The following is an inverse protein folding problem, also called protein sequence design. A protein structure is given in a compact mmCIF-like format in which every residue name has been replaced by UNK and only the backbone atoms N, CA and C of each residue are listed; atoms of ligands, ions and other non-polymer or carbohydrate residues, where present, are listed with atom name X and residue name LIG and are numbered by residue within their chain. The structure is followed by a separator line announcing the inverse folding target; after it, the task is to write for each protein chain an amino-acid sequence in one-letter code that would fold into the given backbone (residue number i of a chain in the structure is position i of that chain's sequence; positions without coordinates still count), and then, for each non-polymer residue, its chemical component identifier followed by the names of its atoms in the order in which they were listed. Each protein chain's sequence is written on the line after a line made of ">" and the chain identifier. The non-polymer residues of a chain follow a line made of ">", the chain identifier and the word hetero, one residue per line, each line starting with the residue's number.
data_IF_900101881569
#
_entry.id   IF_900101881569
#
_cell.length_a   1.000
_cell.length_b   1.000
_cell.length_c   1.000
_cell.angle_alpha   90.00
_cell.angle_beta   90.00
_cell.angle_gamma   90.00
#
_symmetry.space_group_name_H-M   'P 1'
#
loop_
_entity.id
_entity.type
_entity.pdbx_description
1 polymer ?
#
# COMPACT_ATOMS: atom_id res chain seq x y z
N UNK A 1 21.66 -12.88 17.16
CA UNK A 1 22.23 -11.87 16.47
C UNK A 1 21.64 -11.48 15.55
N UNK A 2 21.30 -12.33 14.51
CA UNK A 2 19.99 -11.60 13.28
C UNK A 2 18.69 -11.20 13.80
N UNK A 3 18.21 -12.02 14.77
CA UNK A 3 16.75 -11.79 15.19
C UNK A 3 17.07 -10.52 16.05
N UNK A 4 17.57 -9.68 16.85
CA UNK A 4 17.84 -8.98 17.46
C UNK A 4 18.33 -7.55 16.30
N UNK A 5 18.18 -7.63 15.44
CA UNK A 5 19.15 -6.55 14.71
C UNK A 5 17.57 -6.66 13.69
N UNK A 6 17.12 -7.86 13.34
CA UNK A 6 15.75 -7.35 12.56
C UNK A 6 14.57 -6.67 13.65
N UNK A 7 14.19 -6.93 14.89
CA UNK A 7 13.54 -6.14 15.60
C UNK A 7 14.24 -5.39 15.65
N UNK A 8 15.34 -4.53 16.03
CA UNK A 8 15.57 -3.23 16.17
C UNK A 8 15.29 -2.02 14.81
N UNK A 9 15.11 -2.79 13.41
CA UNK A 9 14.86 -2.11 12.40
C UNK A 9 13.69 -2.11 12.11
N UNK A 10 12.87 -3.37 12.73
CA UNK A 10 11.30 -2.86 12.99
C UNK A 10 10.82 -1.62 13.61
N UNK A 11 11.53 -1.86 14.99
CA UNK A 11 11.20 -0.91 16.01
C UNK A 11 11.44 0.69 15.48
N UNK A 12 12.70 0.78 14.50
CA UNK A 12 12.45 2.32 14.05
C UNK A 12 11.89 2.25 12.68
N UNK A 13 11.56 1.08 11.62
CA UNK A 13 10.31 1.60 11.11
C UNK A 13 9.19 2.02 11.59
N UNK A 14 8.64 1.89 12.69
CA UNK A 14 7.39 1.89 13.52
C UNK A 14 7.83 3.34 13.92
N UNK A 15 8.76 4.01 14.66
CA UNK A 15 9.03 5.17 15.10
C UNK A 15 9.08 5.54 13.67
N UNK A 16 9.87 5.64 12.93
CA UNK A 16 9.34 6.58 11.51
C UNK A 16 8.11 6.67 10.87
N UNK A 17 7.09 5.81 10.94
CA UNK A 17 5.49 5.35 10.94
C UNK A 17 5.11 6.22 11.52
N UNK A 18 5.04 6.20 12.49
CA UNK A 18 4.37 6.86 14.11
C UNK A 18 4.82 8.87 13.84
N UNK A 19 6.48 8.86 13.19
CA UNK A 19 6.77 10.58 13.55
C UNK A 19 6.35 11.20 11.83
N UNK A 20 6.20 10.27 11.57
CA UNK A 20 6.26 10.88 10.04
C UNK A 20 4.98 9.59 9.05
N UNK A 21 3.85 9.73 9.01
CA UNK A 21 2.38 8.80 8.66
C UNK A 21 2.67 9.04 7.15
N UNK A 22 2.86 10.01 6.36
CA UNK A 22 2.80 9.83 4.94
C UNK A 22 4.31 9.28 4.32
N UNK A 23 5.14 8.55 5.47
CA UNK A 23 6.24 7.52 5.01
C UNK A 23 5.83 6.17 4.52
N UNK A 24 5.29 6.83 3.25
CA UNK A 24 4.90 4.98 2.61
C UNK A 24 5.23 3.87 2.63
N UNK A 25 7.08 4.47 2.47
CA UNK A 25 8.21 3.36 2.40
C UNK A 25 8.38 2.67 3.57
N UNK A 26 8.10 3.29 5.14
CA UNK A 26 8.44 2.33 6.20
C UNK A 26 6.63 1.82 6.52
N UNK A 27 5.86 2.04 6.48
CA UNK A 27 4.71 1.40 6.49
C UNK A 27 4.68 -0.07 4.98
N UNK A 28 4.89 0.09 4.01
CA UNK A 28 5.14 -1.06 2.96
C UNK A 28 6.11 -1.71 3.52
N UNK A 29 7.31 -1.50 3.97
CA UNK A 29 8.30 -2.55 4.29
C UNK A 29 8.06 -3.34 5.64
N UNK A 30 6.87 -2.47 6.62
CA UNK A 30 6.46 -3.40 7.85
C UNK A 30 5.56 -4.15 7.58
N UNK A 31 4.42 -3.71 6.48
CA UNK A 31 3.58 -4.80 6.08
C UNK A 31 4.22 -5.85 5.38
N UNK A 32 4.93 -5.57 4.16
CA UNK A 32 5.53 -6.77 3.44
C UNK A 32 6.05 -7.70 4.54
N UNK A 33 6.99 -7.26 5.84
CA UNK A 33 7.28 -8.43 6.48
C UNK A 33 6.69 -8.87 7.78
N UNK A 34 5.78 -8.36 7.67
CA UNK A 34 4.21 -9.04 8.61
C UNK A 34 3.57 -9.72 7.61
N UNK A 35 3.49 -9.61 6.48
CA UNK A 35 2.78 -10.48 5.47
C UNK A 35 3.83 -11.24 4.81
N UNK A 36 5.10 -11.59 4.72
CA UNK A 36 5.89 -12.74 3.92
C UNK A 36 6.72 -13.45 4.78
N UNK A 37 7.03 -12.95 6.06
CA UNK A 37 7.65 -13.54 6.74
C UNK A 37 7.26 -15.04 7.63
N UNK A 38 8.05 -15.70 7.34
CA UNK A 38 8.06 -17.73 7.91
C UNK A 38 7.77 -17.38 8.90
N UNK A 39 8.31 -16.70 10.16
CA UNK A 39 8.17 -17.31 11.41
C UNK A 39 7.50 -16.13 12.27
N UNK A 40 7.17 -14.26 11.38
CA UNK A 40 6.22 -13.63 11.84
C UNK A 40 5.06 -13.38 11.18
N UNK A 41 4.63 -13.87 10.40
CA UNK A 41 3.40 -13.86 9.50
C UNK A 41 2.90 -13.66 10.18
N UNK A 42 1.52 -12.23 10.37
CA UNK A 42 0.99 -11.69 11.00
C UNK A 42 -0.26 -10.78 9.46
N UNK A 43 -1.11 -11.29 9.20
CA UNK A 43 -1.67 -10.82 8.00
C UNK A 43 -2.63 -9.98 8.46
N UNK A 44 -2.93 -9.73 9.75
CA UNK A 44 -4.37 -8.83 10.29
C UNK A 44 -3.47 -7.12 10.44
N UNK A 45 -1.89 -7.45 11.08
CA UNK A 45 -1.28 -6.51 11.69
C UNK A 45 -0.74 -6.10 9.48
N UNK A 46 -0.44 -6.59 8.99
CA UNK A 46 -0.15 -6.36 7.63
C UNK A 46 -1.33 -5.27 6.80
N UNK A 47 -2.57 -5.96 7.10
CA UNK A 47 -3.37 -5.34 6.77
C UNK A 47 -3.95 -4.03 7.49
N UNK A 48 -3.92 -4.23 9.00
CA UNK A 48 -3.66 -2.89 9.46
C UNK A 48 -2.62 -1.81 9.16
N UNK A 49 -1.94 -1.95 8.80
CA UNK A 49 -0.38 -1.39 8.55
C UNK A 49 -0.80 -0.69 6.81
N UNK A 50 -1.67 -1.29 6.16
CA UNK A 50 -2.10 -0.64 4.80
C UNK A 50 -3.44 0.10 4.61
N UNK A 51 -4.61 -0.40 5.50
CA UNK A 51 -6.38 0.15 5.88
C UNK A 51 -6.50 0.65 6.95
N UNK A 52 -5.73 0.01 8.14
CA UNK A 52 -6.17 0.46 9.04
C UNK A 52 -6.14 2.15 9.60
N UNK A 53 -6.14 2.55 10.70
CA UNK A 53 -6.52 4.23 11.00
C UNK A 53 -5.35 5.10 10.96
N UNK A 54 -3.83 4.17 10.63
CA UNK A 54 -2.51 4.56 10.70
C UNK A 54 -2.15 4.27 9.50
N UNK A 55 -2.70 3.70 8.71
CA UNK A 55 -2.24 2.78 7.51
C UNK A 55 -1.64 3.44 6.38
N UNK A 56 -0.97 3.05 5.46
CA UNK A 56 -0.84 3.70 4.36
C UNK A 56 -1.74 4.05 3.28
N UNK A 57 -2.78 3.45 3.32
CA UNK A 57 -4.21 4.13 2.40
C UNK A 57 -5.23 4.53 3.39
N UNK A 58 -5.09 4.88 4.29
CA UNK A 58 -5.91 5.16 5.81
C UNK A 58 -6.59 6.61 5.35
N UNK A 59 -6.19 7.60 4.58
CA UNK A 59 -6.56 8.64 4.23
C UNK A 59 -7.37 8.44 2.55
N UNK A 60 -7.78 7.09 2.04
CA UNK A 60 -8.38 7.37 0.76
C UNK A 60 -9.68 7.67 1.07
N UNK A 61 -9.72 8.44 -0.19
CA UNK A 61 -11.33 9.16 -0.83
C UNK A 61 -12.06 8.10 -1.52
N UNK A 62 -13.13 8.18 -1.71
CA UNK A 62 -14.06 7.69 -3.19
C UNK A 62 -13.45 8.69 -4.79
N UNK A 63 -12.59 9.96 -4.24
CA UNK A 63 -12.29 10.52 -5.59
C UNK A 63 -11.22 10.19 -5.68
N UNK A 64 -10.49 9.74 -4.63
CA UNK A 64 -8.59 9.40 -4.49
C UNK A 64 -8.41 8.63 -3.93
N UNK A 65 -8.37 7.51 -4.40
CA UNK A 65 -7.56 6.26 -3.00
C UNK A 65 -6.13 6.88 -2.48
N UNK A 66 -5.41 7.75 -2.82
CA UNK A 66 -4.13 7.98 -2.90
C UNK A 66 -4.43 9.18 -2.16
N UNK A 67 -5.11 9.04 -1.35
CA UNK A 67 -5.58 11.07 -1.36
C UNK A 67 -4.54 10.87 -0.24
N UNK A 68 -4.13 10.54 1.13
CA UNK A 68 -2.98 10.06 1.84
C UNK A 68 -1.46 10.02 1.57
N UNK A 69 -1.44 9.69 0.08
CA UNK A 69 -0.27 9.56 -0.25
C UNK A 69 0.96 10.35 -0.50
N UNK A 70 1.56 10.67 -0.09
CA UNK A 70 2.03 11.96 -0.97
C UNK A 70 1.55 13.19 -1.04
N UNK A 71 1.88 13.61 0.49
CA UNK A 71 1.09 14.91 0.74
C UNK A 71 2.45 16.31 1.46
N UNK A 72 3.50 15.61 0.65
CA UNK A 72 4.88 16.49 1.19
C UNK A 72 5.15 18.26 0.89
N UNK A 73 4.51 18.85 1.48
CA UNK A 73 3.88 20.43 1.21
C UNK A 73 5.61 21.11 0.35
N UNK A 74 6.37 20.55 0.01
CA UNK A 74 7.68 20.82 -0.58
C UNK A 74 7.56 20.37 -1.67
N UNK A 75 7.12 22.07 -2.43
CA UNK A 75 7.49 22.33 -3.82
C UNK A 75 8.86 22.14 -4.43
N UNK A 76 9.70 21.56 -4.28
CA UNK A 76 11.10 21.16 -4.54
C UNK A 76 11.39 19.62 -4.40
N UNK A 77 10.13 18.70 -4.19
CA UNK A 77 10.61 17.00 -4.78
C UNK A 77 9.54 16.87 -5.24
N UNK A 78 9.98 16.60 -6.68
CA UNK A 78 9.31 16.15 -7.54
C UNK A 78 9.06 14.52 -7.42
N UNK A 79 8.05 13.44 -7.25
CA UNK A 79 8.08 12.43 -6.98
C UNK A 79 9.30 11.67 -7.83
N UNK A 80 9.98 11.43 -7.19
CA UNK A 80 11.45 10.87 -7.59
C UNK A 80 11.05 9.45 -8.62
N UNK A 81 11.89 9.37 -9.44
CA UNK A 81 11.67 8.43 -10.69
C UNK A 81 11.31 6.92 -10.63
N UNK A 82 11.61 6.58 -9.25
CA UNK A 82 11.46 5.23 -8.42
C UNK A 82 9.98 5.17 -7.33
N UNK A 83 9.24 6.49 -7.57
CA UNK A 83 8.01 6.45 -6.39
C UNK A 83 7.10 5.47 -7.10
N UNK A 84 6.69 5.69 -8.30
CA UNK A 84 5.60 4.62 -9.19
C UNK A 84 5.57 3.24 -8.79
N UNK A 85 7.12 3.18 -9.40
CA UNK A 85 7.17 1.69 -9.32
C UNK A 85 7.16 1.32 -7.69
N UNK A 86 7.67 1.74 -6.84
CA UNK A 86 7.61 1.84 -5.19
C UNK A 86 5.79 1.51 -5.26
N UNK A 87 5.28 2.63 -5.72
CA UNK A 87 3.61 2.42 -5.15
C UNK A 87 3.22 1.04 -6.02
N UNK A 88 3.48 0.90 -6.95
CA UNK A 88 2.88 -0.51 -7.57
C UNK A 88 3.00 -1.78 -6.82
N UNK A 89 4.15 -1.81 -6.07
CA UNK A 89 4.31 -3.12 -5.01
C UNK A 89 3.63 -2.63 -3.52
N UNK A 90 3.23 -1.24 -3.08
CA UNK A 90 2.12 -1.26 -2.76
C UNK A 90 0.77 -1.85 -2.51
N UNK A 91 0.40 -1.25 -3.85
CA UNK A 91 -0.84 -1.99 -4.51
C UNK A 91 -0.74 -3.68 -4.66
N UNK A 92 0.01 -3.91 -5.20
CA UNK A 92 0.59 -5.09 -5.67
C UNK A 92 0.55 -5.77 -3.92
N UNK A 93 1.07 -5.66 -2.95
CA UNK A 93 0.92 -5.72 -1.75
C UNK A 93 -0.27 -5.85 -0.76
N UNK A 94 -1.30 -4.46 -1.18
CA UNK A 94 -2.72 -4.31 -0.53
C UNK A 94 -3.63 -6.23 -1.31
N UNK A 95 -3.00 -5.85 -2.91
CA UNK A 95 -4.07 -7.25 -3.21
C UNK A 95 -3.66 -8.27 -2.68
N UNK A 96 -3.19 -8.57 -2.59
CA UNK A 96 -2.20 -10.36 -1.82
C UNK A 96 -3.10 -10.46 -0.63
N UNK A 97 -2.85 -9.14 0.24
CA UNK A 97 -3.24 -8.96 1.30
C UNK A 97 -4.67 -9.56 1.43
N UNK A 98 -5.70 -8.41 0.59
CA UNK A 98 -6.87 -8.87 0.20
C UNK A 98 -7.56 -10.49 0.04
N UNK A 99 -6.86 -10.69 -1.03
CA UNK A 99 -6.89 -12.20 -1.32
C UNK A 99 -7.03 -12.77 -0.32
N UNK A 100 -6.07 -12.66 0.51
CA UNK A 100 -5.25 -13.77 1.94
C UNK A 100 -6.59 -13.69 2.68
N UNK A 101 -7.10 -12.23 3.09
CA UNK A 101 -8.18 -12.16 3.55
C UNK A 101 -9.45 -12.01 3.07
N UNK A 102 -9.84 -12.41 2.45
CA UNK A 102 -11.26 -13.04 1.27
C UNK A 102 -12.23 -11.53 1.88
N UNK A 103 -11.43 -10.19 1.73
CA UNK A 103 -11.95 -9.02 1.32
C UNK A 103 -12.17 -8.29 -0.06
N UNK A 104 -13.58 -9.34 -0.23
CA UNK A 104 -13.98 -9.08 -1.81
C UNK A 104 -14.30 -7.12 -2.13
N UNK A 105 -15.04 -7.10 -0.80
CA UNK A 105 -15.35 -5.52 -1.27
C UNK A 105 -14.47 -4.52 -1.15
N UNK A 106 -13.48 -4.81 -0.61
CA UNK A 106 -12.26 -3.52 -0.66
C UNK A 106 -11.67 -4.26 -2.21
N UNK A 107 -11.34 -5.78 -2.32
CA UNK A 107 -10.58 -5.46 -3.45
C UNK A 107 -11.71 -5.50 -4.73
N UNK A 108 -12.83 -4.92 -4.86
CA UNK A 108 -13.77 -4.66 -5.89
C UNK A 108 -13.50 -2.47 -6.34
N UNK A 109 -13.65 -2.47 -4.81
CA UNK A 109 -13.65 -0.91 -4.54
C UNK A 109 -11.99 -0.60 -5.40
N UNK A 110 -11.03 -1.10 -4.97
CA UNK A 110 -9.64 -1.09 -5.12
C UNK A 110 -9.66 -1.20 -7.05
N UNK A 111 -10.11 -2.14 -7.15
CA UNK A 111 -10.36 -2.34 -9.04
C UNK A 111 -11.03 -1.18 -9.33
N UNK A 112 -12.29 -0.59 -9.01
CA UNK A 112 -13.15 0.52 -9.66
C UNK A 112 -11.94 1.74 -9.46
N UNK A 113 -11.24 2.51 -8.31
CA UNK A 113 -10.06 3.14 -7.80
C UNK A 113 -8.74 3.13 -9.40
N UNK A 114 -8.41 2.36 -9.50
CA UNK A 114 -7.41 1.84 -10.60
C UNK A 114 -7.94 1.89 -11.76
N UNK A 115 -8.96 1.31 -12.44
CA UNK A 115 -9.88 1.52 -13.41
C UNK A 115 -9.55 2.94 -14.72
N UNK A 116 -10.40 4.15 -13.54
CA UNK A 116 -9.99 5.36 -14.29
C UNK A 116 -8.39 5.98 -14.33
N UNK A 117 -8.47 6.60 -15.28
CA UNK A 117 -7.22 6.97 -15.50
C UNK A 117 -6.94 8.60 -15.09
N UNK A 118 -6.17 8.76 -13.98
CA UNK A 118 -5.97 9.69 -12.85
C UNK A 118 -5.73 11.00 -14.35
N UNK A 119 -6.09 12.36 -13.42
CA UNK A 119 -5.56 13.81 -13.79
C UNK A 119 -4.13 13.57 -13.28
N UNK A 120 -3.22 14.17 -14.55
CA UNK A 120 -1.89 14.40 -14.06
C UNK A 120 -1.02 14.32 -13.12
N UNK A 121 -1.59 15.10 -12.17
CA UNK A 121 -0.89 15.56 -10.79
C UNK A 121 -1.49 14.19 -9.38
N UNK A 122 -2.61 13.25 -10.00
CA UNK A 122 -2.51 12.07 -9.57
C UNK A 122 -2.25 11.04 -9.96
N UNK A 123 -1.21 11.23 -10.86
CA UNK A 123 -0.49 9.83 -11.41
C UNK A 123 0.40 8.94 -10.09
N UNK A 124 -0.29 8.36 -9.77
CA UNK A 124 0.98 7.70 -8.51
C UNK A 124 1.06 6.54 -9.24
N UNK A 125 0.35 5.69 -10.26
CA UNK A 125 0.80 4.20 -10.54
C UNK A 125 1.41 4.73 -12.50
N UNK A 126 2.38 3.84 -12.66
CA UNK A 126 2.34 3.88 -14.65
C UNK A 126 1.27 3.66 -15.14
N UNK A 127 0.81 3.95 -16.23
CA UNK A 127 -0.89 3.36 -16.64
C UNK A 127 -0.77 1.88 -17.19
N UNK A 128 0.51 1.17 -17.82
CA UNK A 128 -0.05 0.06 -18.03
C UNK A 128 -0.13 -1.19 -16.72
N UNK A 129 0.63 -0.61 -15.28
CA UNK A 129 0.84 -1.27 -13.74
C UNK A 129 -0.11 -1.27 -13.47
N UNK A 130 -1.14 -0.03 -13.43
CA UNK A 130 -2.24 0.65 -13.19
C UNK A 130 -3.38 -0.48 -13.85
N UNK A 131 -3.52 -0.32 -14.93
CA UNK A 131 -4.24 -1.24 -15.81
C UNK A 131 -4.54 -2.83 -15.46
N UNK A 132 -3.31 -2.91 -15.28
CA UNK A 132 -3.19 -4.66 -15.03
C UNK A 132 -3.85 -4.82 -13.32
N UNK A 133 -3.18 -4.18 -12.71
CA UNK A 133 -3.60 -4.76 -11.26
C UNK A 133 -4.92 -3.92 -11.02
N UNK A 134 -5.55 -3.20 -12.04
CA UNK A 134 -6.95 -3.02 -12.45
C UNK A 134 -8.12 -4.09 -12.21
N UNK A 135 -7.49 -5.09 -13.04
CA UNK A 135 -7.96 -6.22 -13.91
C UNK A 135 -8.20 -7.80 -12.97
N UNK A 136 -7.00 -7.67 -12.53
CA UNK A 136 -6.16 -8.53 -10.94
C UNK A 136 -7.42 -8.36 -9.87
N UNK A 137 -7.27 -7.06 -9.80
CA UNK A 137 -8.07 -6.99 -8.14
C UNK A 137 -9.72 -7.48 -8.52
N UNK A 138 -10.23 -6.91 -9.82
CA UNK A 138 -11.78 -7.23 -10.15
C UNK A 138 -11.80 -8.68 -10.25
N UNK A 139 -10.55 -9.34 -10.85
CA UNK A 139 -11.27 -10.40 -11.62
C UNK A 139 -11.03 -11.64 -9.46
N UNK A 140 -9.77 -10.94 -8.85
CA UNK A 140 -9.65 -11.90 -7.54
C UNK A 140 -11.00 -11.22 -6.65
N UNK A 141 -11.45 -9.99 -7.37
CA UNK A 141 -12.78 -9.55 -5.98
C UNK A 141 -13.91 -10.67 -6.34
N UNK A 142 -13.93 -11.36 -7.51
CA UNK A 142 -15.24 -11.88 -7.94
C UNK A 142 -15.02 -13.13 -7.60
N UNK A 143 -13.63 -13.62 -7.33
CA UNK A 143 -13.16 -15.26 -6.79
C UNK A 143 -13.08 -15.89 -5.84
N UNK A 144 -13.38 -14.26 -4.47
CA UNK A 144 -12.94 -14.51 -3.35
C UNK A 144 -14.57 -14.45 -2.65
N UNK A 145 -15.74 -14.23 -3.25
CA UNK A 145 -17.09 -13.54 -3.22
C UNK A 145 -17.10 -15.21 -2.69
#
# INVERSE_FOLDING_TARGET
>A
EQEYLTTACLDALEDCAQRFPEHYKSLYRLAHFYFRSKLRRNVEKARQLLLGEKGLFADRKPSNFFNGVWRIPSNEIDRPGSFASHMSRCVLLLVDVLRDTCDHKMLFDLALHLKDTPEADKKYLRDPEREELSKEALSLSVQTL
#
